data_IF_994085260440
#
_entry.id   IF_994085260440
#
_cell.length_a   1.000
_cell.length_b   1.000
_cell.length_c   1.000
_cell.angle_alpha   90.00
_cell.angle_beta   90.00
_cell.angle_gamma   90.00
#
_symmetry.space_group_name_H-M   'P 1'
#
loop_
_entity.id
_entity.type
_entity.pdbx_description
1 polymer ?
#
# COMPACT_ATOMS: atom_id res chain seq x y z
N UNK A 1 -6.97 -7.73 -12.01
CA UNK A 1 -7.51 -7.56 -13.49
C UNK A 1 -8.28 -9.09 -13.42
N UNK A 2 -8.01 -9.85 -13.27
CA UNK A 2 -9.17 -11.22 -13.42
C UNK A 2 -10.42 -11.53 -12.50
N UNK A 3 -9.76 -11.32 -11.32
CA UNK A 3 -11.43 -11.08 -10.53
C UNK A 3 -12.51 -9.89 -10.43
N UNK A 4 -11.69 -8.62 -10.96
CA UNK A 4 -12.30 -7.49 -11.18
C UNK A 4 -13.63 -8.03 -12.82
N UNK A 5 -12.91 -8.57 -13.71
CA UNK A 5 -13.46 -9.19 -14.61
C UNK A 5 -14.48 -9.94 -14.26
N UNK A 6 -14.14 -10.97 -13.77
CA UNK A 6 -15.07 -11.70 -13.10
C UNK A 6 -16.28 -11.10 -12.55
N UNK A 7 -16.02 -10.09 -11.60
CA UNK A 7 -17.26 -9.24 -11.27
C UNK A 7 -17.84 -8.30 -11.90
N UNK A 8 -17.39 -7.95 -12.75
CA UNK A 8 -18.01 -7.28 -13.87
C UNK A 8 -18.87 -8.02 -14.61
N UNK A 9 -18.75 -9.54 -14.97
CA UNK A 9 -19.45 -10.02 -16.03
C UNK A 9 -20.56 -10.34 -14.90
N UNK A 10 -20.71 -9.98 -13.35
CA UNK A 10 -21.53 -10.32 -12.91
C UNK A 10 -22.59 -9.11 -12.33
N UNK A 11 -22.11 -7.57 -13.44
CA UNK A 11 -22.50 -6.24 -12.28
C UNK A 11 -21.82 -5.63 -11.39
N UNK A 12 -20.89 -6.57 -10.85
CA UNK A 12 -20.37 -6.11 -9.72
C UNK A 12 -19.37 -4.89 -9.82
N UNK A 13 -19.44 -4.17 -8.73
CA UNK A 13 -18.23 -3.21 -9.17
C UNK A 13 -17.05 -4.10 -7.90
N UNK A 14 -16.04 -3.10 -8.08
CA UNK A 14 -14.66 -3.73 -6.97
C UNK A 14 -14.02 -2.57 -6.49
N UNK A 15 -13.84 -2.41 -5.17
CA UNK A 15 -13.22 -2.03 -4.03
C UNK A 15 -11.62 -2.54 -3.69
N UNK A 16 -10.56 -2.20 -4.18
CA UNK A 16 -9.46 -2.51 -3.84
C UNK A 16 -8.85 -2.50 -2.29
N UNK A 17 -8.85 -3.60 -1.91
CA UNK A 17 -8.00 -3.77 -0.70
C UNK A 17 -6.52 -3.15 -0.33
N UNK A 18 -6.28 -1.83 0.03
CA UNK A 18 -4.89 -1.14 -0.21
C UNK A 18 -4.58 -0.32 1.61
N UNK A 19 -3.88 -1.74 2.70
CA UNK A 19 -3.34 -0.82 4.12
C UNK A 19 -1.64 -0.96 3.79
N UNK A 20 -1.14 -0.53 2.52
CA UNK A 20 0.53 -1.02 2.46
C UNK A 20 1.12 0.46 2.00
N UNK A 21 1.82 0.24 0.98
CA UNK A 21 2.76 1.34 1.20
C UNK A 21 2.34 1.75 -0.09
N UNK A 22 3.34 3.15 -0.72
CA UNK A 22 3.31 3.46 -1.79
C UNK A 22 3.13 2.87 -2.98
N UNK A 23 3.84 1.55 -3.73
CA UNK A 23 4.49 1.06 -4.60
C UNK A 23 2.52 -0.29 -4.87
N UNK A 24 2.27 -0.55 -3.71
CA UNK A 24 0.79 -0.70 -3.37
C UNK A 24 -0.25 -0.26 -4.19
N UNK A 25 -0.08 1.29 -3.43
CA UNK A 25 -0.79 2.33 -3.84
C UNK A 25 -0.77 2.61 -6.01
N UNK A 26 0.32 2.36 -6.12
CA UNK A 26 0.77 2.64 -7.45
C UNK A 26 0.24 1.63 -8.16
N UNK A 27 0.42 0.16 -7.88
CA UNK A 27 0.05 -0.87 -8.28
C UNK A 27 -2.07 -0.55 -8.71
N UNK A 28 -2.52 -0.36 -7.32
CA UNK A 28 -3.79 -0.35 -7.36
C UNK A 28 -4.42 0.62 -7.97
N UNK A 29 -3.72 1.93 -8.09
CA UNK A 29 -3.88 2.85 -9.55
C UNK A 29 -3.78 2.40 -10.45
N UNK A 30 -2.97 1.63 -11.27
CA UNK A 30 -2.66 1.36 -12.46
C UNK A 30 -3.99 0.08 -12.59
N UNK A 31 -4.37 -0.70 -11.71
CA UNK A 31 -5.57 -1.60 -11.87
C UNK A 31 -6.85 -1.31 -11.76
N UNK A 32 -6.97 0.09 -10.90
CA UNK A 32 -8.27 1.05 -10.67
C UNK A 32 -8.73 1.36 -12.60
N UNK A 33 -7.51 1.73 -13.19
CA UNK A 33 -7.48 2.55 -14.38
C UNK A 33 -7.40 1.76 -15.36
N UNK A 34 -7.16 0.28 -15.75
CA UNK A 34 -7.55 -0.86 -16.55
C UNK A 34 -8.87 -2.04 -16.20
N UNK A 35 -9.82 -1.19 -15.17
CA UNK A 35 -11.08 -2.11 -14.73
C UNK A 35 -12.16 -1.03 -15.18
N UNK A 36 -13.53 -1.76 -15.75
CA UNK A 36 -14.28 -0.34 -16.05
C UNK A 36 -15.45 -0.35 -14.77
N UNK A 37 -15.00 -1.03 -14.01
CA UNK A 37 -15.95 -1.37 -12.80
C UNK A 37 -15.61 -1.17 -11.43
N UNK A 38 -14.76 -0.04 -11.26
CA UNK A 38 -14.10 0.34 -9.77
C UNK A 38 -15.03 1.72 -9.20
N UNK A 39 -15.60 0.72 -7.68
CA UNK A 39 -16.23 1.70 -6.88
C UNK A 39 -15.66 2.99 -6.42
N UNK A 40 -14.56 2.28 -5.36
CA UNK A 40 -14.02 3.48 -4.69
C UNK A 40 -12.48 2.62 -4.32
N UNK A 41 -11.21 3.30 -4.15
CA UNK A 41 -9.92 3.36 -4.00
C UNK A 41 -9.24 3.59 -2.50
N UNK A 42 -9.45 1.96 -1.47
CA UNK A 42 -8.67 2.31 -0.68
C UNK A 42 -7.29 3.12 -0.63
N UNK A 43 -6.89 4.15 0.28
CA UNK A 43 -5.41 5.14 0.43
C UNK A 43 -5.35 5.28 2.15
N UNK A 44 -3.87 4.68 2.14
CA UNK A 44 -3.32 4.76 3.57
C UNK A 44 -1.79 5.68 3.62
N UNK A 45 -1.65 5.44 2.38
CA UNK A 45 -0.25 6.73 2.77
C UNK A 45 0.12 7.81 3.37
N UNK A 46 -1.62 8.52 3.36
CA UNK A 46 -1.13 10.11 4.39
C UNK A 46 -1.56 9.73 5.98
N UNK A 47 -2.02 8.47 5.88
CA UNK A 47 -1.39 7.61 7.76
C UNK A 47 -0.11 6.85 8.13
N UNK A 48 0.56 7.10 6.71
CA UNK A 48 1.70 5.73 7.04
C UNK A 48 3.06 6.68 7.89
N UNK A 49 4.23 6.40 7.99
CA UNK A 49 5.43 7.33 8.44
C UNK A 49 6.05 7.59 7.84
N UNK A 50 6.34 8.84 8.15
CA UNK A 50 6.46 10.24 7.00
C UNK A 50 7.54 9.40 6.19
N UNK A 51 8.59 9.15 6.76
CA UNK A 51 10.03 8.70 5.90
C UNK A 51 9.25 7.79 4.38
N UNK A 52 8.07 7.27 4.77
CA UNK A 52 7.54 5.91 3.45
C UNK A 52 7.36 6.98 2.22
N UNK A 53 6.82 7.86 2.40
CA UNK A 53 6.84 9.10 1.61
C UNK A 53 7.91 9.51 0.59
N UNK A 54 9.19 8.99 1.10
CA UNK A 54 10.27 9.31 0.23
C UNK A 54 11.36 7.95 -0.10
N UNK A 55 10.41 6.79 0.10
CA UNK A 55 10.96 5.77 -0.66
C UNK A 55 10.58 5.78 -2.56
N UNK A 56 9.05 6.11 -3.16
CA UNK A 56 9.07 6.68 -3.89
C UNK A 56 9.29 8.39 -4.59
N UNK A 57 9.82 8.35 -5.64
CA UNK A 57 9.57 9.90 -6.56
C UNK A 57 8.39 10.34 -6.71
N UNK A 58 7.34 9.46 -6.80
CA UNK A 58 5.67 10.38 -6.94
C UNK A 58 4.99 9.51 -5.86
N UNK A 59 3.94 10.59 -5.39
CA UNK A 59 3.05 9.89 -4.08
C UNK A 59 2.16 10.15 -4.56
N UNK A 60 0.69 9.24 -4.34
CA UNK A 60 -0.78 9.89 -4.45
C UNK A 60 -1.49 10.78 -3.96
N UNK A 61 -1.80 11.99 -4.41
CA UNK A 61 -2.60 12.89 -3.31
C UNK A 61 -3.92 12.83 -3.67
N UNK A 62 -4.65 12.60 -3.30
CA UNK A 62 -6.00 12.78 -2.68
C UNK A 62 -6.53 14.09 -2.70
N UNK A 63 -6.96 14.66 -4.13
CA UNK A 63 -7.68 15.97 -4.54
C UNK A 63 -9.13 15.68 -5.05
N UNK A 64 -9.90 16.40 -4.38
CA UNK A 64 -11.38 16.40 -3.98
C UNK A 64 -12.00 15.20 -4.57
N UNK A 65 -11.48 14.29 -3.36
CA UNK A 65 -11.81 12.95 -3.44
C UNK A 65 -11.26 11.91 -4.41
N UNK A 66 -10.04 12.34 -5.16
CA UNK A 66 -9.73 11.74 -6.43
C UNK A 66 -8.07 11.55 -6.35
N UNK A 67 -7.66 10.50 -7.21
CA UNK A 67 -6.12 10.23 -7.43
C UNK A 67 -5.89 10.37 -8.85
N UNK A 68 -4.65 11.14 -9.58
CA UNK A 68 -4.34 10.95 -10.39
C UNK A 68 -4.14 10.07 -10.83
N UNK A 69 -3.52 9.45 -12.04
CA UNK A 69 -3.20 8.19 -12.66
C UNK A 69 -2.12 8.82 -13.21
N UNK A 70 -1.09 8.43 -12.65
CA UNK A 70 0.57 8.69 -13.10
C UNK A 70 0.46 8.48 -14.78
N UNK A 71 1.50 9.22 -15.51
CA UNK A 71 1.41 9.12 -17.53
C UNK A 71 2.53 8.39 -17.37
N UNK A 72 3.12 7.74 -16.12
CA UNK A 72 4.55 7.86 -17.12
C UNK A 72 5.02 5.76 -17.04
N UNK A 73 5.49 5.18 -17.65
CA UNK A 73 5.64 4.01 -17.98
C UNK A 73 5.71 2.89 -16.98
N UNK A 74 5.14 1.89 -16.59
CA UNK A 74 5.13 1.15 -15.86
C UNK A 74 4.12 1.10 -14.72
N UNK A 75 4.44 0.95 -13.31
CA UNK A 75 3.53 1.51 -11.99
C UNK A 75 3.10 3.36 -12.13
N UNK A 76 4.35 4.20 -12.48
CA UNK A 76 4.53 5.38 -12.71
C UNK A 76 5.18 5.92 -11.35
N UNK A 77 5.97 4.84 -10.96
CA UNK A 77 6.71 5.53 -9.80
C UNK A 77 8.06 4.50 -9.67
N UNK A 78 8.92 5.71 -9.53
CA UNK A 78 10.42 5.25 -9.27
C UNK A 78 10.86 5.55 -7.86
N UNK A 79 11.85 3.92 -7.50
CA UNK A 79 12.14 3.82 -6.05
C UNK A 79 13.57 4.35 -5.69
N UNK A 80 13.54 5.30 -4.26
CA UNK A 80 14.29 5.87 -4.07
C UNK A 80 15.01 5.03 -3.22
N UNK A 81 16.48 4.37 -3.48
CA UNK A 81 17.09 3.31 -3.12
C UNK A 81 17.70 4.11 -1.84
N UNK A 82 18.48 4.97 -2.15
CA UNK A 82 19.00 5.70 -0.99
C UNK A 82 18.40 5.90 0.32
N UNK A 83 16.55 6.01 0.27
CA UNK A 83 15.95 5.83 1.20
C UNK A 83 15.31 4.00 2.00
N UNK A 84 15.50 3.36 1.20
CA UNK A 84 15.40 2.41 1.05
C UNK A 84 15.92 1.31 1.99
N UNK A 85 17.39 2.40 1.73
CA UNK A 85 18.67 1.93 2.67
C UNK A 85 18.78 1.94 3.92
N UNK A 86 18.02 2.69 4.30
CA UNK A 86 17.90 3.81 5.82
C UNK A 86 16.78 2.56 6.90
N UNK A 87 16.30 2.05 6.18
CA UNK A 87 14.89 1.43 6.50
C UNK A 87 14.54 -0.22 5.92
N UNK A 88 15.97 -0.94 6.19
CA UNK A 88 16.28 -2.37 5.57
C UNK A 88 14.58 -3.19 6.24
N UNK A 89 13.78 -4.14 5.65
CA UNK A 89 13.37 -5.04 6.07
C UNK A 89 13.42 -5.72 7.06
N UNK A 90 12.83 -5.62 8.19
CA UNK A 90 12.70 -6.82 9.33
C UNK A 90 11.78 -7.79 9.15
N UNK A 91 12.21 -9.12 9.62
CA UNK A 91 11.56 -10.36 9.93
C UNK A 91 10.02 -10.34 10.81
N UNK A 92 11.02 -9.11 11.88
CA UNK A 92 10.38 -9.06 13.04
C UNK A 92 8.99 -7.64 12.51
N UNK A 93 9.23 -6.99 11.51
CA UNK A 93 8.36 -5.96 11.54
C UNK A 93 6.79 -6.71 10.77
N UNK A 94 6.34 -7.67 11.73
CA UNK A 94 4.75 -7.52 11.99
C UNK A 94 4.05 -7.30 13.06
N UNK A 95 3.10 -7.19 13.18
CA UNK A 95 2.08 -6.37 14.84
C UNK A 95 2.16 -8.58 15.08
N UNK A 96 2.27 -8.58 16.29
CA UNK A 96 2.10 -9.50 16.97
C UNK A 96 1.16 -9.73 17.84
N UNK A 97 0.01 -9.60 16.57
CA UNK A 97 -1.35 -9.89 17.15
C UNK A 97 -1.63 -10.94 18.42
N UNK A 98 -2.20 -10.13 19.64
CA UNK A 98 -2.35 -11.38 20.69
C UNK A 98 -1.60 -11.50 21.71
N UNK A 99 -0.01 -10.86 21.06
CA UNK A 99 1.59 -10.91 22.00
C UNK A 99 1.10 -9.83 23.09
N UNK A 100 1.04 -9.79 24.55
CA UNK A 100 1.32 -8.90 25.80
C UNK A 100 2.19 -7.23 24.98
N UNK A 101 1.47 -6.14 25.27
CA UNK A 101 1.84 -5.10 24.67
C UNK A 101 1.63 -4.50 23.13
N UNK A 102 0.88 -5.64 22.64
CA UNK A 102 0.66 -5.49 20.91
C UNK A 102 0.17 -4.09 20.34
N UNK A 103 -0.67 -4.02 21.27
CA UNK A 103 -1.16 -2.59 20.92
C UNK A 103 -0.86 -1.42 20.86
N UNK A 104 0.74 -1.37 21.30
CA UNK A 104 1.76 0.04 21.45
C UNK A 104 2.00 -0.22 20.32
N UNK A 105 2.42 -1.30 19.28
CA UNK A 105 2.92 -1.08 17.90
C UNK A 105 4.46 -0.35 17.69
N UNK A 106 4.87 -0.55 18.96
CA UNK A 106 6.22 -0.59 19.20
C UNK A 106 7.32 -1.88 18.51
N UNK A 107 8.08 -1.40 17.74
CA UNK A 107 8.48 -2.59 17.34
C UNK A 107 9.84 -3.55 17.86
N UNK A 108 9.45 -3.17 18.94
CA UNK A 108 10.76 -4.07 20.06
C UNK A 108 9.54 -5.47 20.41
N UNK A 109 10.45 -6.24 19.26
CA UNK A 109 10.08 -7.85 19.15
C UNK A 109 9.75 -8.07 20.57
N UNK A 110 8.69 -9.30 21.08
CA UNK A 110 9.04 -10.46 22.38
C UNK A 110 10.10 -11.06 21.86
N UNK A 111 11.30 -11.15 22.41
CA UNK A 111 12.27 -11.95 23.16
C UNK A 111 11.46 -13.39 22.71
N UNK A 112 11.67 -14.50 21.57
CA UNK A 112 11.34 -15.21 21.67
C UNK A 112 12.10 -16.00 22.59
N UNK A 113 11.65 -16.84 23.56
CA UNK A 113 12.37 -17.47 24.59
C UNK A 113 13.07 -19.00 23.69
N UNK A 114 13.89 -19.18 24.18
CA UNK A 114 15.21 -20.07 23.73
C UNK A 114 15.04 -21.45 23.97
N UNK A 115 13.36 -21.59 24.82
CA UNK A 115 13.16 -23.14 25.03
C UNK A 115 12.18 -23.62 23.76
#
# INVERSE_FOLDING_TARGET
RQVAAMADAHYGVVAPHNAQGPISTATCIQISAACPNLLVQEIFDEYNVEWEREIVDFHSEVIDGRITIPNRPGLGVELNWKELEKHPYEISNFLPLFAPGWERREGERPQLDPE
#
